data_IF_639551556871
#
_entry.id   IF_639551556871
#
_cell.length_a   1.000
_cell.length_b   1.000
_cell.length_c   1.000
_cell.angle_alpha   90.00
_cell.angle_beta   90.00
_cell.angle_gamma   90.00
#
_symmetry.space_group_name_H-M   'P 1'
#
loop_
_entity.id
_entity.type
_entity.pdbx_description
1 polymer ?
#
# COMPACT_ATOMS: atom_id res chain seq x y z
N UNK A 1 -32.39 7.69 45.62
CA UNK A 1 -31.11 7.52 44.33
C UNK A 1 -32.11 7.57 43.07
N UNK A 2 -32.03 8.60 42.65
CA UNK A 2 -32.79 9.10 41.25
C UNK A 2 -32.35 8.31 40.21
N UNK A 3 -33.43 7.23 39.61
CA UNK A 3 -33.46 6.37 38.80
C UNK A 3 -33.44 7.63 37.50
N UNK A 4 -31.85 7.68 36.74
CA UNK A 4 -32.30 8.24 35.42
C UNK A 4 -33.02 7.47 34.51
N UNK A 5 -34.05 7.95 33.80
CA UNK A 5 -34.96 7.93 32.61
C UNK A 5 -34.65 6.65 31.89
N UNK A 6 -35.02 5.46 31.80
CA UNK A 6 -34.14 4.54 30.80
C UNK A 6 -33.75 5.30 29.18
N UNK A 7 -34.63 6.18 28.69
CA UNK A 7 -34.25 7.52 27.49
C UNK A 7 -32.51 7.89 27.80
N UNK A 8 -32.48 8.22 29.01
CA UNK A 8 -31.25 8.72 29.49
C UNK A 8 -29.90 7.92 29.17
N UNK A 9 -30.43 7.33 30.02
CA UNK A 9 -29.91 6.13 29.72
C UNK A 9 -29.17 5.62 28.36
N UNK A 10 -30.12 5.35 27.51
CA UNK A 10 -29.85 5.17 26.13
C UNK A 10 -29.08 6.44 25.58
N UNK A 11 -29.75 7.22 25.54
CA UNK A 11 -28.74 8.68 24.71
C UNK A 11 -27.51 8.60 25.59
N UNK A 12 -27.19 8.27 26.62
CA UNK A 12 -26.09 8.14 27.15
C UNK A 12 -24.92 6.96 26.55
N UNK A 13 -25.33 5.94 26.12
CA UNK A 13 -24.77 4.44 25.84
C UNK A 13 -24.60 5.08 24.32
N UNK A 14 -25.85 5.95 23.18
CA UNK A 14 -25.61 5.95 22.05
C UNK A 14 -24.15 7.34 21.80
N UNK A 15 -24.53 8.01 22.69
CA UNK A 15 -23.29 9.15 22.82
C UNK A 15 -21.75 8.45 23.16
N UNK A 16 -21.89 7.40 23.71
CA UNK A 16 -20.68 6.60 23.95
C UNK A 16 -20.02 5.91 22.94
N UNK A 17 -20.90 5.61 21.91
CA UNK A 17 -20.83 3.97 21.29
C UNK A 17 -20.58 4.87 19.71
N UNK A 18 -20.58 6.54 19.34
CA UNK A 18 -20.07 6.95 18.49
C UNK A 18 -18.89 6.97 18.30
N UNK A 19 -18.02 7.59 19.41
CA UNK A 19 -16.55 7.52 19.08
C UNK A 19 -15.62 6.57 19.09
N UNK A 20 -16.28 5.35 19.51
CA UNK A 20 -15.95 3.87 19.57
C UNK A 20 -16.24 3.44 17.72
N UNK A 21 -17.54 3.87 17.33
CA UNK A 21 -17.15 3.25 16.38
C UNK A 21 -16.36 4.32 15.04
N UNK A 22 -16.30 5.33 15.64
CA UNK A 22 -15.28 6.26 14.75
C UNK A 22 -13.73 6.17 14.95
N UNK A 23 -13.38 5.96 15.65
CA UNK A 23 -12.47 4.61 16.05
C UNK A 23 -11.77 3.81 15.33
N UNK A 24 -13.12 2.77 15.70
CA UNK A 24 -12.86 1.65 15.03
C UNK A 24 -12.85 1.45 13.76
N UNK A 25 -13.37 2.84 12.55
CA UNK A 25 -12.86 3.06 11.35
C UNK A 25 -11.72 3.37 11.02
N UNK A 26 -11.22 4.28 12.21
CA UNK A 26 -9.90 4.80 11.61
C UNK A 26 -9.00 3.80 11.91
N UNK A 27 -8.93 2.88 13.04
CA UNK A 27 -8.22 1.69 12.66
C UNK A 27 -8.03 1.03 11.50
N UNK A 28 -9.39 0.79 11.54
CA UNK A 28 -9.45 -0.32 10.11
C UNK A 28 -8.75 0.51 8.72
N UNK A 29 -8.98 1.73 8.60
CA UNK A 29 -8.30 2.47 7.67
C UNK A 29 -6.92 2.39 8.00
N UNK A 30 -6.43 2.74 9.04
CA UNK A 30 -5.04 2.52 9.50
C UNK A 30 -4.02 1.21 8.64
N UNK A 31 -4.88 -0.05 9.37
CA UNK A 31 -4.52 -0.95 8.88
C UNK A 31 -4.52 -1.53 7.20
N UNK A 32 -5.52 -0.86 7.06
CA UNK A 32 -5.94 -1.17 4.89
C UNK A 32 -4.55 -0.53 4.70
N UNK A 33 -3.97 1.16 5.08
CA UNK A 33 -2.89 1.56 4.68
C UNK A 33 -1.62 1.02 4.88
N UNK A 34 -1.38 0.88 6.09
CA UNK A 34 -0.33 -0.05 6.50
C UNK A 34 -0.10 -1.47 5.21
N UNK A 35 -1.01 -2.09 5.76
CA UNK A 35 -0.90 -3.82 4.48
C UNK A 35 -1.20 -3.67 3.10
N UNK A 36 -1.29 -1.78 2.48
CA UNK A 36 -0.89 -1.57 1.48
C UNK A 36 0.30 -1.14 1.30
N UNK A 37 0.74 -0.61 2.25
CA UNK A 37 2.06 0.31 1.98
C UNK A 37 3.30 -1.34 2.61
N UNK A 38 3.46 -2.05 3.25
CA UNK A 38 3.94 -3.40 3.35
C UNK A 38 3.66 -4.34 1.96
N UNK A 39 2.79 -3.86 1.31
CA UNK A 39 2.61 -4.68 -0.19
C UNK A 39 3.73 -3.80 -1.43
N UNK A 40 3.49 -2.77 -1.16
CA UNK A 40 4.20 -1.46 -2.28
C UNK A 40 5.96 -1.97 -2.24
N UNK A 41 6.20 -2.00 -0.44
CA UNK A 41 7.64 -2.25 -0.19
C UNK A 41 7.83 -3.60 -0.86
N UNK A 42 7.33 -4.38 -0.45
CA UNK A 42 7.66 -5.61 -1.23
C UNK A 42 7.85 -6.06 -2.24
N UNK A 43 6.72 -5.35 -3.27
CA UNK A 43 6.91 -5.35 -4.85
C UNK A 43 8.19 -4.18 -5.55
N UNK A 44 8.27 -3.38 -4.52
CA UNK A 44 9.77 -2.61 -4.84
C UNK A 44 11.02 -3.73 -4.06
N UNK A 45 11.04 -4.04 -3.50
CA UNK A 45 12.27 -5.10 -3.07
C UNK A 45 12.29 -5.95 -4.08
N UNK A 46 11.51 -6.59 -4.39
CA UNK A 46 11.07 -7.53 -5.49
C UNK A 46 11.29 -7.05 -7.14
N UNK A 47 11.40 -5.95 -7.11
CA UNK A 47 11.43 -5.32 -8.82
C UNK A 47 13.19 -5.35 -8.68
N UNK A 48 13.69 -4.50 -7.37
CA UNK A 48 14.90 -4.31 -7.14
C UNK A 48 15.98 -5.57 -7.16
N UNK A 49 15.60 -6.30 -6.95
CA UNK A 49 16.34 -7.71 -6.94
C UNK A 49 16.44 -7.95 -8.18
N UNK A 50 14.78 -8.13 -8.76
CA UNK A 50 14.83 -8.62 -10.47
C UNK A 50 16.05 -7.94 -11.76
N UNK A 51 15.69 -6.71 -11.58
CA UNK A 51 16.72 -5.53 -11.92
C UNK A 51 18.07 -5.65 -11.83
N UNK A 52 18.45 -5.87 -10.48
CA UNK A 52 19.99 -6.63 -10.26
C UNK A 52 20.44 -7.79 -10.90
N UNK A 53 19.54 -8.90 -11.49
CA UNK A 53 19.61 -10.42 -11.57
C UNK A 53 19.56 -9.70 -13.25
N UNK A 54 18.95 -8.94 -13.96
CA UNK A 54 19.17 -9.02 -15.28
C UNK A 54 20.16 -7.89 -15.30
N UNK A 55 20.68 -6.83 -14.97
CA UNK A 55 22.05 -6.50 -15.16
C UNK A 55 23.81 -7.67 -14.67
N UNK A 56 23.01 -8.50 -13.59
CA UNK A 56 23.99 -9.08 -13.91
C UNK A 56 24.51 -10.00 -14.69
N UNK A 57 23.59 -10.27 -15.68
CA UNK A 57 23.46 -11.50 -16.91
C UNK A 57 24.64 -10.43 -18.03
N UNK A 58 24.53 -9.36 -17.91
CA UNK A 58 25.47 -8.09 -19.24
C UNK A 58 26.39 -9.16 -18.85
N UNK A 59 26.98 -9.19 -20.02
CA UNK A 59 28.27 -9.48 -20.18
C UNK A 59 29.08 -8.16 -21.36
N UNK A 60 30.53 -7.40 -21.17
CA UNK A 60 30.82 -7.11 -22.04
C UNK A 60 31.06 -7.28 -23.41
N UNK A 61 30.82 -6.55 -24.29
CA UNK A 61 30.92 -6.92 -25.63
C UNK A 61 29.38 -8.15 -25.98
N UNK A 62 28.62 -8.29 -25.30
CA UNK A 62 27.41 -9.02 -25.78
C UNK A 62 26.33 -8.42 -26.80
N UNK A 63 25.66 -8.69 -27.81
CA UNK A 63 25.19 -8.43 -28.79
C UNK A 63 23.38 -8.18 -27.83
N UNK A 64 23.19 -6.67 -27.88
CA UNK A 64 21.54 -6.78 -27.26
C UNK A 64 20.74 -7.41 -28.27
N UNK A 65 20.06 -8.48 -27.86
CA UNK A 65 18.94 -9.15 -28.34
C UNK A 65 17.45 -8.14 -27.76
N UNK A 66 16.65 -8.09 -28.99
CA UNK A 66 15.46 -7.93 -28.71
C UNK A 66 14.43 -8.27 -27.54
N UNK A 67 14.73 -9.69 -27.44
CA UNK A 67 14.33 -10.26 -25.53
C UNK A 67 14.97 -9.56 -24.62
N UNK A 68 16.55 -9.16 -24.66
CA UNK A 68 17.20 -8.19 -23.96
C UNK A 68 16.14 -6.78 -24.13
N UNK A 69 16.17 -6.60 -24.82
CA UNK A 69 15.08 -4.98 -24.72
C UNK A 69 13.48 -4.99 -23.97
N UNK A 70 12.94 -6.11 -24.67
CA UNK A 70 11.49 -6.57 -23.93
C UNK A 70 11.68 -6.36 -22.32
N UNK A 71 12.78 -7.10 -21.98
CA UNK A 71 12.91 -7.63 -20.75
C UNK A 71 13.32 -5.92 -19.75
N UNK A 72 13.60 -5.49 -20.03
CA UNK A 72 14.60 -3.85 -19.66
C UNK A 72 12.71 -3.16 -19.65
N UNK A 73 12.31 -3.36 -20.50
CA UNK A 73 11.17 -2.06 -20.90
C UNK A 73 9.99 -2.77 -20.18
N UNK A 74 10.27 -4.04 -19.82
CA UNK A 74 9.09 -4.63 -18.82
C UNK A 74 9.31 -3.77 -17.54
N UNK A 75 10.72 -4.03 -17.14
CA UNK A 75 11.15 -3.56 -15.54
C UNK A 75 11.13 -2.29 -15.00
N UNK A 76 11.12 -1.46 -16.61
CA UNK A 76 11.18 -0.28 -16.16
C UNK A 76 9.54 -0.10 -16.18
N UNK A 77 8.93 -0.39 -16.97
CA UNK A 77 6.94 -0.03 -17.18
C UNK A 77 6.84 -0.38 -15.51
N UNK A 78 7.26 -1.57 -14.50
CA UNK A 78 6.52 -2.08 -13.69
C UNK A 78 7.46 -1.09 -12.86
N UNK A 79 8.72 -0.68 -13.05
CA UNK A 79 8.87 0.50 -12.17
C UNK A 79 8.33 1.85 -11.92
N UNK A 80 7.83 2.14 -13.45
CA UNK A 80 7.19 2.86 -13.38
C UNK A 80 5.68 3.18 -12.90
N UNK A 81 4.64 2.17 -13.57
CA UNK A 81 3.60 2.12 -12.64
C UNK A 81 3.80 2.11 -10.92
N UNK A 82 4.91 1.52 -10.18
CA UNK A 82 5.22 1.04 -8.79
C UNK A 82 5.27 2.88 -8.06
N UNK A 83 6.21 3.63 -8.65
CA UNK A 83 6.17 4.95 -8.88
C UNK A 83 5.29 6.51 -8.75
N UNK A 84 4.89 5.95 -10.00
CA UNK A 84 3.90 7.12 -10.34
C UNK A 84 2.29 6.83 -10.20
N UNK A 85 1.83 5.58 -10.08
CA UNK A 85 0.65 4.88 -9.72
C UNK A 85 0.11 5.17 -8.09
N UNK A 86 1.16 5.20 -7.44
CA UNK A 86 0.97 5.22 -6.19
C UNK A 86 0.00 6.59 -5.81
N UNK A 87 -1.05 5.88 -4.85
CA UNK A 87 -2.17 6.95 -4.50
C UNK A 87 -1.50 8.22 -3.77
N UNK A 88 -0.39 8.41 -3.28
CA UNK A 88 0.53 9.02 -2.81
C UNK A 88 1.18 9.84 -3.33
N UNK A 89 1.11 9.84 -5.21
CA UNK A 89 2.22 10.51 -5.65
C UNK A 89 1.32 11.75 -6.77
N UNK A 90 -0.28 12.08 -5.85
CA UNK A 90 -0.94 13.08 -6.68
C UNK A 90 -0.80 14.16 -5.33
N UNK A 91 -0.16 15.08 -6.00
CA UNK A 91 0.08 16.67 -5.59
C UNK A 91 -0.81 17.27 -4.62
#
# INVERSE_FOLDING_TARGET
>A
MDEKPIKDILLDIQRQLIPITELSVEIVTQAELQSYTENLYDQLVTLAYEGMDFLGQVQSGEVVSDEWIEKRDDLLNRARHLLLDAPNARP
#
